data_IF_523871099264
#
_entry.id   IF_523871099264
#
_cell.length_a   1.000
_cell.length_b   1.000
_cell.length_c   1.000
_cell.angle_alpha   90.00
_cell.angle_beta   90.00
_cell.angle_gamma   90.00
#
_symmetry.space_group_name_H-M   'P 1'
#
loop_
_entity.id
_entity.type
_entity.pdbx_description
1 polymer ?
#
# COMPACT_ATOMS: atom_id res chain seq x y z
N UNK A 1 -6.50 8.89 9.48
CA UNK A 1 -6.82 7.16 9.58
C UNK A 1 -4.99 7.06 9.01
N UNK A 2 -4.74 5.66 9.94
CA UNK A 2 -2.98 5.55 8.97
C UNK A 2 -4.15 5.06 7.90
N UNK A 3 -3.29 4.98 6.81
CA UNK A 3 -3.15 4.02 5.45
C UNK A 3 -2.67 4.25 4.13
N UNK A 4 -3.37 3.84 3.38
CA UNK A 4 -2.29 3.44 1.80
C UNK A 4 -3.19 4.77 1.09
N UNK A 5 -2.81 5.54 -0.03
CA UNK A 5 -2.94 6.72 -1.17
C UNK A 5 -2.37 6.36 -1.93
N UNK A 6 -2.92 6.46 -2.88
CA UNK A 6 -2.17 6.55 -4.17
C UNK A 6 -2.88 6.71 -5.71
N UNK A 7 -1.89 6.52 -6.88
CA UNK A 7 -3.09 6.53 -7.94
C UNK A 7 -2.05 6.07 -8.92
N UNK A 8 -2.39 5.46 -9.84
CA UNK A 8 -2.09 5.08 -11.37
C UNK A 8 -1.68 6.19 -12.15
N UNK A 9 -0.58 5.96 -13.19
CA UNK A 9 -0.23 7.06 -14.74
C UNK A 9 -0.15 8.33 -14.17
N UNK A 10 0.32 9.06 -13.35
CA UNK A 10 0.25 10.13 -12.96
C UNK A 10 0.85 11.15 -14.00
N UNK A 11 -0.34 11.94 -14.26
CA UNK A 11 -0.23 13.01 -15.67
C UNK A 11 0.90 14.16 -15.20
N UNK A 12 1.12 14.60 -14.18
CA UNK A 12 2.19 15.64 -14.09
C UNK A 12 3.83 14.79 -13.42
N UNK A 13 4.84 15.72 -13.54
CA UNK A 13 6.30 15.87 -13.40
C UNK A 13 6.43 15.05 -11.89
N UNK A 14 7.76 14.46 -11.40
CA UNK A 14 7.62 13.27 -10.24
C UNK A 14 7.20 14.49 -9.12
N UNK A 15 8.33 15.76 -9.11
CA UNK A 15 8.11 17.02 -8.16
C UNK A 15 6.71 17.25 -8.04
N UNK A 16 5.50 17.79 -8.70
CA UNK A 16 4.43 18.23 -8.73
C UNK A 16 3.28 16.95 -7.92
N UNK A 17 3.97 15.58 -8.52
CA UNK A 17 2.90 14.12 -8.11
C UNK A 17 3.20 13.85 -6.66
N UNK A 18 4.76 14.14 -6.34
CA UNK A 18 4.77 14.50 -4.59
C UNK A 18 4.20 14.98 -3.89
N UNK A 19 4.50 16.51 -4.64
CA UNK A 19 3.77 17.40 -3.30
C UNK A 19 2.10 17.39 -3.16
N UNK A 20 1.47 16.82 -4.74
CA UNK A 20 -0.23 16.83 -4.09
C UNK A 20 -0.23 15.16 -3.21
N UNK A 21 0.53 14.56 -3.62
CA UNK A 21 0.17 13.21 -2.19
C UNK A 21 0.50 13.54 -1.54
N UNK A 22 1.43 14.62 -0.82
CA UNK A 22 2.20 15.29 0.40
C UNK A 22 0.97 15.62 0.86
N UNK A 23 0.18 16.58 -0.02
CA UNK A 23 -0.94 17.13 0.51
C UNK A 23 -1.82 16.43 0.77
N UNK A 24 -2.18 14.80 0.19
CA UNK A 24 -3.59 14.40 0.22
C UNK A 24 -3.14 13.62 1.15
N UNK A 25 -2.26 12.90 1.82
CA UNK A 25 -1.86 12.06 2.73
C UNK A 25 -1.77 12.89 4.23
N UNK A 26 -1.57 14.73 4.20
CA UNK A 26 -1.70 15.58 5.29
C UNK A 26 -2.80 15.89 5.52
N UNK A 27 -3.95 16.03 4.57
CA UNK A 27 -5.40 15.88 4.60
C UNK A 27 -6.44 14.57 5.37
N UNK A 28 -5.67 13.42 5.05
CA UNK A 28 -6.17 12.44 5.86
C UNK A 28 -5.52 12.03 7.15
N UNK A 29 -4.35 12.63 7.67
CA UNK A 29 -4.11 12.95 8.93
C UNK A 29 -4.96 13.58 10.10
N UNK A 30 -5.74 12.77 10.86
CA UNK A 30 -6.81 13.34 11.93
C UNK A 30 -6.13 13.20 12.99
N UNK A 31 -5.03 13.33 13.84
CA UNK A 31 -3.98 12.79 14.49
C UNK A 31 -2.89 13.50 14.12
N UNK A 32 -1.98 14.26 15.03
CA UNK A 32 -0.32 14.82 15.13
C UNK A 32 0.27 13.48 15.48
N UNK A 33 0.09 12.16 15.87
CA UNK A 33 0.71 11.25 16.01
C UNK A 33 1.16 10.43 14.84
N UNK A 34 0.60 10.86 13.68
CA UNK A 34 0.78 9.47 12.43
C UNK A 34 2.23 10.16 11.78
N UNK A 35 2.53 9.00 11.80
CA UNK A 35 4.16 9.05 10.54
C UNK A 35 3.85 9.26 9.08
N UNK A 36 4.39 9.67 8.44
CA UNK A 36 4.55 9.67 6.71
C UNK A 36 5.73 8.82 6.49
N UNK A 37 5.69 7.76 5.58
CA UNK A 37 6.77 7.67 4.69
C UNK A 37 6.80 8.28 3.58
N UNK A 38 8.40 8.01 2.97
CA UNK A 38 8.55 8.69 1.92
C UNK A 38 7.66 8.51 1.06
N UNK A 39 7.15 9.58 -0.29
CA UNK A 39 6.15 9.18 -1.26
C UNK A 39 6.92 8.53 -2.39
N UNK A 40 6.58 7.56 -3.01
CA UNK A 40 7.25 6.79 -4.32
C UNK A 40 6.13 7.53 -5.51
N UNK A 41 7.21 7.53 -6.28
CA UNK A 41 6.28 8.00 -8.08
C UNK A 41 7.35 7.57 -8.95
N UNK A 42 6.57 6.86 -9.93
CA UNK A 42 7.59 7.07 -11.33
C UNK A 42 6.51 7.08 -12.42
N UNK A 43 6.21 6.98 -13.69
CA UNK A 43 5.69 7.06 -14.58
C UNK A 43 4.50 6.25 -14.80
N UNK A 44 4.33 5.60 -13.72
CA UNK A 44 3.17 4.06 -13.75
C UNK A 44 2.52 4.54 -12.55
N UNK A 45 2.78 4.71 -11.65
CA UNK A 45 2.57 4.52 -10.39
C UNK A 45 3.34 5.88 -9.35
N UNK A 46 2.44 6.67 -8.22
CA UNK A 46 2.96 7.27 -7.38
C UNK A 46 1.75 6.97 -6.07
N UNK A 47 2.34 6.62 -5.23
CA UNK A 47 2.20 6.01 -3.93
C UNK A 47 2.32 6.37 -2.46
N UNK A 48 1.81 6.27 -1.19
CA UNK A 48 2.29 6.73 -0.17
C UNK A 48 1.59 5.72 1.01
N UNK A 49 2.04 6.06 2.08
CA UNK A 49 1.73 5.29 3.29
C UNK A 49 1.98 6.57 4.66
N UNK A 50 0.96 6.65 5.21
CA UNK A 50 0.53 6.98 6.88
C UNK A 50 0.29 5.79 7.77
N UNK A 51 1.25 6.24 8.55
CA UNK A 51 1.15 4.97 10.30
C UNK A 51 1.00 5.25 11.07
N UNK A 52 0.17 5.00 12.19
CA UNK A 52 0.58 5.28 13.50
C UNK A 52 1.59 5.20 14.38
N UNK A 53 2.95 4.67 13.95
CA UNK A 53 4.10 3.73 14.69
C UNK A 53 3.83 2.59 15.21
N UNK A 54 2.80 2.01 15.11
CA UNK A 54 3.07 0.74 16.10
C UNK A 54 2.54 -0.60 15.38
N UNK A 55 2.02 -0.60 14.15
CA UNK A 55 2.81 -1.98 13.17
C UNK A 55 3.14 -1.03 12.33
N UNK A 56 4.05 -2.62 11.72
CA UNK A 56 5.24 -2.06 10.44
C UNK A 56 5.77 -0.83 10.32
N UNK A 57 6.81 -0.59 11.47
CA UNK A 57 7.37 0.70 11.78
C UNK A 57 7.92 0.68 10.40
N UNK A 58 8.74 -0.15 9.88
CA UNK A 58 9.46 0.10 9.20
C UNK A 58 8.97 1.16 7.79
N UNK A 59 9.90 2.05 6.92
CA UNK A 59 9.51 3.01 5.94
C UNK A 59 8.98 1.43 4.61
N UNK A 60 7.73 2.37 3.98
CA UNK A 60 7.33 1.82 2.99
C UNK A 60 7.14 2.62 1.76
N UNK A 61 7.59 2.19 0.67
CA UNK A 61 7.55 1.13 0.15
C UNK A 61 8.39 -0.03 0.61
N UNK A 62 8.53 -0.97 0.84
CA UNK A 62 9.45 -2.35 0.55
C UNK A 62 9.59 -2.79 -0.59
N UNK A 63 10.92 -2.52 -1.38
CA UNK A 63 11.37 -2.75 -2.42
C UNK A 63 12.14 -4.24 -2.19
N UNK A 64 12.06 -4.69 -3.14
CA UNK A 64 12.74 -5.94 -3.21
C UNK A 64 13.06 -5.97 -5.00
N UNK A 65 13.91 -5.91 -5.73
CA UNK A 65 14.15 -5.87 -6.93
C UNK A 65 12.95 -4.87 -8.09
N UNK A 66 12.27 -5.46 -8.59
CA UNK A 66 10.94 -4.61 -9.60
C UNK A 66 10.05 -4.35 -8.67
N UNK A 67 9.84 -5.23 -7.40
CA UNK A 67 8.64 -5.27 -6.80
C UNK A 67 8.49 -4.02 -5.43
N UNK A 68 7.46 -3.15 -5.35
CA UNK A 68 7.18 -2.32 -4.39
C UNK A 68 5.80 -2.72 -3.79
N UNK A 69 6.39 -2.89 -2.73
CA UNK A 69 4.83 -3.38 -1.28
C UNK A 69 4.88 -2.24 -0.30
N UNK A 70 3.37 -1.92 -0.16
CA UNK A 70 3.07 -1.04 1.09
C UNK A 70 2.12 -2.28 1.43
N UNK A 71 1.86 -1.98 3.04
CA UNK A 71 1.26 -2.69 3.90
C UNK A 71 0.31 -1.69 5.21
N UNK A 72 -1.08 -1.79 5.14
CA UNK A 72 -1.18 -1.16 6.47
C UNK A 72 -1.58 -2.24 6.98
N UNK A 73 -1.33 -3.05 8.52
CA UNK A 73 -2.19 -3.93 9.11
C UNK A 73 -0.83 -4.93 9.07
N UNK A 74 -1.59 -6.66 10.00
CA UNK A 74 -0.33 -7.48 10.27
C UNK A 74 -0.73 -8.66 9.38
N UNK A 75 0.23 -9.78 9.45
CA UNK A 75 0.45 -10.98 9.07
C UNK A 75 0.25 -11.36 10.85
N UNK A 76 -0.79 -12.77 10.81
CA UNK A 76 -1.08 -13.05 12.60
C UNK A 76 0.10 -14.57 12.49
N UNK A 77 0.20 -15.36 11.50
CA UNK A 77 0.89 -16.63 10.92
C UNK A 77 1.91 -16.78 10.43
N UNK A 78 3.12 -15.64 10.72
CA UNK A 78 4.40 -15.82 9.74
C UNK A 78 5.45 -17.02 10.10
N UNK A 79 4.94 -17.70 11.22
CA UNK A 79 5.95 -18.65 12.20
C UNK A 79 4.89 -20.18 10.58
N UNK A 80 4.25 -20.32 10.82
CA UNK A 80 3.26 -21.17 9.85
C UNK A 80 3.46 -21.51 8.39
N UNK A 81 3.88 -19.93 8.00
CA UNK A 81 4.19 -19.47 6.26
C UNK A 81 5.80 -19.95 6.43
N UNK A 82 6.53 -20.43 7.31
CA UNK A 82 8.23 -20.90 7.32
C UNK A 82 8.75 -19.76 7.93
N UNK A 83 8.55 -18.56 8.44
CA UNK A 83 8.97 -17.28 8.10
C UNK A 83 9.42 -16.60 9.67
N UNK A 84 9.99 -16.82 10.56
CA UNK A 84 10.09 -15.98 11.80
C UNK A 84 11.00 -14.83 12.02
N UNK A 85 11.69 -14.40 11.23
CA UNK A 85 12.63 -13.06 11.67
C UNK A 85 12.57 -12.12 10.10
N UNK A 86 11.14 -12.12 9.47
CA UNK A 86 10.96 -11.46 8.23
C UNK A 86 10.04 -10.42 8.13
N UNK A 87 10.17 -9.62 7.91
CA UNK A 87 9.01 -8.72 7.84
C UNK A 87 7.78 -8.98 7.19
N UNK A 88 6.22 -8.53 7.47
CA UNK A 88 5.36 -8.75 6.72
C UNK A 88 5.15 -8.76 5.22
N UNK A 89 6.07 -7.44 4.75
CA UNK A 89 6.32 -7.01 3.04
C UNK A 89 7.19 -8.18 2.58
N UNK A 90 8.03 -8.38 3.62
CA UNK A 90 9.10 -9.39 2.87
C UNK A 90 8.64 -10.66 2.33
N UNK A 91 7.73 -11.32 3.77
CA UNK A 91 7.33 -12.49 3.45
C UNK A 91 6.73 -12.44 2.00
N UNK A 92 5.52 -11.57 1.96
CA UNK A 92 4.43 -11.00 0.95
C UNK A 92 5.67 -11.52 -0.44
N UNK A 93 6.64 -10.38 -0.68
CA UNK A 93 7.75 -10.54 -1.73
C UNK A 93 8.11 -11.94 -2.09
N UNK A 94 8.92 -12.68 -1.43
CA UNK A 94 8.85 -13.84 -1.18
C UNK A 94 7.85 -15.45 -1.44
N UNK A 95 6.66 -14.87 -0.78
CA UNK A 95 5.73 -16.01 -1.53
C UNK A 95 5.03 -15.39 -2.71
N UNK A 96 5.50 -14.39 -3.33
CA UNK A 96 4.71 -13.79 -4.68
C UNK A 96 5.91 -14.90 -5.67
N UNK A 97 7.30 -14.24 -5.23
CA UNK A 97 8.03 -14.89 -6.05
C UNK A 97 8.43 -16.35 -6.41
N UNK A 98 7.82 -17.03 -4.88
CA UNK A 98 7.71 -18.68 -4.88
C UNK A 98 6.52 -18.85 -5.78
N UNK A 99 5.68 -18.51 -5.98
CA UNK A 99 4.53 -18.97 -6.52
C UNK A 99 4.41 -18.34 -7.72
N UNK A 100 4.41 -16.96 -8.07
CA UNK A 100 4.64 -16.25 -9.36
C UNK A 100 2.84 -16.03 -9.60
N UNK A 101 2.07 -16.53 -8.74
CA UNK A 101 0.50 -15.77 -8.74
C UNK A 101 0.21 -15.37 -7.10
N UNK A 102 -1.19 -15.03 -7.28
CA UNK A 102 -1.80 -14.50 -5.34
C UNK A 102 -2.52 -15.49 -4.79
N UNK A 103 -1.91 -17.27 -5.22
CA UNK A 103 -3.09 -18.46 -4.49
C UNK A 103 -2.04 -18.37 -3.36
N UNK A 104 -1.40 -17.96 -3.27
CA UNK A 104 -0.52 -17.64 -1.64
C UNK A 104 -1.48 -16.94 -0.93
N UNK A 105 -2.53 -16.13 -0.80
CA UNK A 105 -3.11 -15.39 -0.29
C UNK A 105 -3.91 -16.13 0.79
N UNK A 106 -4.22 -16.80 0.35
CA UNK A 106 -5.39 -18.27 1.04
C UNK A 106 -4.81 -18.39 2.29
N UNK A 107 -3.44 -18.67 2.50
CA UNK A 107 -2.35 -19.08 3.01
C UNK A 107 -1.94 -18.18 4.15
N UNK A 108 -1.85 -16.40 4.34
CA UNK A 108 -1.85 -15.78 4.87
C UNK A 108 -3.19 -15.24 5.90
N UNK A 109 -2.97 -15.74 7.51
CA UNK A 109 -3.69 -14.81 8.19
C UNK A 109 -4.03 -13.39 8.45
N UNK A 110 -3.90 -13.28 9.09
CA UNK A 110 -3.81 -11.82 9.41
C UNK A 110 -4.85 -10.27 8.85
N UNK A 111 -5.19 -9.26 9.19
CA UNK A 111 -6.15 -7.87 9.44
C UNK A 111 -5.06 -7.24 8.41
N UNK A 112 -5.18 -6.82 7.23
CA UNK A 112 -4.53 -6.09 6.18
C UNK A 112 -5.21 -5.55 5.12
N UNK A 113 -4.72 -4.42 4.42
CA UNK A 113 -4.61 -4.19 3.15
C UNK A 113 -3.04 -3.66 2.88
N UNK A 114 -3.24 -3.88 1.29
CA UNK A 114 -1.80 -3.71 0.77
C UNK A 114 -1.95 -3.27 -1.07
N UNK A 115 -0.94 -2.67 -1.05
CA UNK A 115 -0.47 -1.90 -2.83
C UNK A 115 0.54 -2.71 -3.06
N UNK A 116 0.41 -3.24 -4.14
CA UNK A 116 1.73 -4.37 -4.87
C UNK A 116 1.88 -3.64 -6.26
N UNK A 117 3.10 -3.51 -6.18
CA UNK A 117 3.31 -2.73 -7.77
C UNK A 117 4.48 -3.77 -8.31
N UNK A 118 4.37 -4.10 -9.46
CA UNK A 118 5.45 -5.00 -10.50
C UNK A 118 5.71 -3.69 -11.16
N UNK A 119 7.09 -3.70 -11.03
CA UNK A 119 7.69 -2.87 -11.87
C UNK A 119 7.98 -3.31 -13.60
N UNK A 120 8.35 -4.57 -13.40
CA UNK A 120 8.89 -5.28 -14.42
C UNK A 120 7.62 -5.39 -15.30
N UNK A 121 6.34 -5.87 -15.08
CA UNK A 121 5.45 -5.81 -15.41
C UNK A 121 4.17 -5.03 -15.78
N UNK A 122 4.88 -3.74 -15.05
CA UNK A 122 3.89 -2.38 -15.06
C UNK A 122 2.59 -3.01 -14.22
N UNK A 123 1.94 -3.54 -13.92
CA UNK A 123 0.88 -4.05 -12.99
C UNK A 123 0.88 -3.37 -11.12
N UNK A 124 -0.23 -2.91 -10.92
CA UNK A 124 -1.04 -2.46 -9.80
C UNK A 124 -1.50 -3.48 -9.07
N UNK A 125 -1.45 -4.13 -8.23
CA UNK A 125 -2.36 -4.89 -7.23
C UNK A 125 -2.70 -4.36 -6.00
N UNK A 126 -4.52 -4.37 -5.90
CA UNK A 126 -4.83 -3.82 -4.40
C UNK A 126 -5.45 -4.79 -3.93
N UNK A 127 -4.61 -5.70 -2.55
CA UNK A 127 -4.74 -6.63 -2.17
C UNK A 127 -5.36 -6.27 -1.10
N UNK A 128 -6.34 -6.84 -0.39
CA UNK A 128 -6.97 -7.28 0.86
C UNK A 128 -7.42 -8.09 1.66
N UNK A 129 -7.07 -8.18 3.01
CA UNK A 129 -7.58 -9.29 3.63
C UNK A 129 -8.85 -10.58 3.54
N UNK A 130 -8.66 -11.43 3.44
CA UNK A 130 -10.21 -12.56 3.50
C UNK A 130 -11.31 -12.31 3.75
N UNK A 131 -11.23 -11.29 4.89
CA UNK A 131 -12.51 -11.04 6.12
C UNK A 131 -12.71 -9.15 5.90
N UNK A 132 -12.02 -8.72 4.80
CA UNK A 132 -12.03 -7.25 4.11
C UNK A 132 -12.24 -5.96 5.08
N UNK A 133 -11.32 -6.54 6.82
CA UNK A 133 -11.62 -5.66 7.63
C UNK A 133 -10.87 -4.50 7.57
N UNK A 134 -9.61 -4.42 6.41
CA UNK A 134 -8.99 -3.04 6.36
C UNK A 134 -9.66 -2.26 5.48
N UNK A 135 -10.49 -1.62 5.44
CA UNK A 135 -11.07 -0.92 4.11
C UNK A 135 -10.04 -0.24 3.49
N UNK A 136 -10.06 -0.69 1.97
CA UNK A 136 -9.12 0.14 0.79
C UNK A 136 -10.13 0.32 -0.10
N UNK A 137 -10.34 1.62 -0.21
CA UNK A 137 -11.40 2.32 -1.33
C UNK A 137 -10.91 2.46 -2.43
N UNK A 138 -11.38 2.41 -3.95
CA UNK A 138 -10.63 2.55 -4.95
C UNK A 138 -11.96 2.89 -6.04
N UNK A 139 -11.26 3.75 -6.77
CA UNK A 139 -12.37 4.17 -8.03
C UNK A 139 -11.22 4.08 -9.56
N UNK A 140 -11.78 4.24 -10.81
CA UNK A 140 -11.21 4.44 -11.94
C UNK A 140 -12.05 5.31 -12.48
N UNK A 141 -11.15 6.65 -12.99
CA UNK A 141 -11.21 7.91 -13.46
C UNK A 141 -10.49 7.87 -15.10
N UNK A 142 -11.11 7.50 -15.99
CA UNK A 142 -10.50 7.56 -17.18
C UNK A 142 -9.39 6.19 -17.03
N UNK A 143 -8.37 6.20 -17.29
CA UNK A 143 -7.40 5.12 -17.44
C UNK A 143 -6.35 5.01 -16.21
N UNK A 144 -6.75 5.93 -14.72
CA UNK A 144 -6.44 5.80 -13.88
C UNK A 144 -7.42 5.01 -13.06
N UNK A 145 -6.13 3.93 -12.23
CA UNK A 145 -6.86 3.81 -10.72
C UNK A 145 -6.42 4.38 -9.39
N UNK A 146 -7.16 5.05 -8.01
CA UNK A 146 -6.95 5.64 -7.81
C UNK A 146 -7.61 4.79 -6.34
N UNK A 147 -6.71 5.13 -4.85
CA UNK A 147 -6.73 4.14 -4.11
C UNK A 147 -6.47 5.06 -2.39
N UNK A 148 -7.28 5.00 -1.41
CA UNK A 148 -7.15 5.44 -0.54
C UNK A 148 -8.30 4.97 0.89
N UNK A 149 -7.15 4.57 1.65
CA UNK A 149 -8.33 4.28 3.34
C UNK A 149 -9.40 4.76 3.57
N UNK A 150 -9.35 6.14 3.40
CA UNK A 150 -10.61 6.93 4.60
C UNK A 150 -11.98 6.95 3.18
N UNK A 151 -13.19 7.02 3.75
CA UNK A 151 -14.02 7.03 3.21
C UNK A 151 -14.61 8.70 3.17
N UNK A 152 -14.03 9.60 3.98
CA UNK A 152 -14.21 11.00 3.69
C UNK A 152 -13.85 11.93 2.47
N UNK A 153 -15.60 11.33 1.63
CA UNK A 153 -15.94 12.35 0.61
C UNK A 153 -16.75 13.21 1.03
N UNK A 154 -16.65 14.10 2.10
CA UNK A 154 -17.70 15.50 2.44
C UNK A 154 -17.25 16.52 1.16
N UNK A 155 -17.69 16.33 0.06
CA UNK A 155 -18.25 17.49 -0.38
C UNK A 155 -18.63 18.27 0.33
N UNK A 156 -18.17 19.38 0.80
CA UNK A 156 -19.33 20.95 1.79
C UNK A 156 -18.98 21.44 0.35
N UNK A 157 -19.91 21.33 -0.59
CA UNK A 157 -20.41 23.04 -1.51
C UNK A 157 -20.26 23.60 -0.58
#
# INVERSE_FOLDING_TARGET
>A
MPGLIGFTHPYWETNKTKSLLDKMLTMTRHYDFYSRDDIFSNQEIAAGRCHNQVLQKEMQPYRQNHYYFWLDGEFYNQKALGFSQKSDPEIFCLLYQKYQDFSFLQKIDGIFSAVFYDAQEQKVYLISDRRGLRTLYWTIQGQQLLWRHTENGVNRS
#
